data_IF_492666690971
#
_entry.id   IF_492666690971
#
_cell.length_a   1.000
_cell.length_b   1.000
_cell.length_c   1.000
_cell.angle_alpha   90.00
_cell.angle_beta   90.00
_cell.angle_gamma   90.00
#
_symmetry.space_group_name_H-M   'P 1'
#
loop_
_entity.id
_entity.type
_entity.pdbx_description
1 polymer ?
#
# COMPACT_ATOMS: atom_id res chain seq x y z
N UNK A 1 -20.14 -29.00 -43.78
CA UNK A 1 -20.27 -28.12 -42.64
C UNK A 1 -21.62 -29.18 -42.13
N UNK A 2 -21.49 -29.10 -40.91
CA UNK A 2 -21.50 -27.79 -39.88
C UNK A 2 -20.31 -27.35 -39.26
N UNK A 3 -20.93 -26.25 -38.61
CA UNK A 3 -19.72 -25.23 -37.79
C UNK A 3 -20.36 -25.12 -36.28
N UNK A 4 -19.19 -25.19 -35.41
CA UNK A 4 -19.45 -24.49 -34.37
C UNK A 4 -20.39 -25.38 -33.43
N UNK A 5 -19.90 -25.20 -32.14
CA UNK A 5 -19.34 -24.60 -30.78
C UNK A 5 -18.34 -24.52 -30.11
N UNK A 6 -16.77 -24.62 -29.55
CA UNK A 6 -16.07 -25.11 -28.72
C UNK A 6 -17.11 -24.56 -27.22
N UNK A 7 -17.73 -24.85 -26.60
CA UNK A 7 -17.80 -24.86 -25.58
C UNK A 7 -16.52 -24.33 -24.32
N UNK A 8 -16.00 -22.70 -24.32
CA UNK A 8 -14.94 -22.27 -24.08
C UNK A 8 -15.54 -22.35 -22.16
N UNK A 9 -14.96 -23.46 -21.60
CA UNK A 9 -14.93 -23.62 -20.06
C UNK A 9 -14.89 -22.38 -19.47
N UNK A 10 -15.79 -21.65 -18.98
CA UNK A 10 -15.62 -20.44 -18.69
C UNK A 10 -14.84 -20.71 -17.04
N UNK A 11 -14.00 -20.97 -16.66
CA UNK A 11 -13.15 -21.39 -15.45
C UNK A 11 -13.24 -19.63 -14.44
N UNK A 12 -13.96 -18.88 -14.20
CA UNK A 12 -14.55 -17.36 -13.73
C UNK A 12 -13.29 -18.02 -12.53
N UNK A 13 -11.93 -17.60 -12.93
CA UNK A 13 -10.70 -17.69 -11.88
C UNK A 13 -11.65 -17.25 -10.19
N UNK A 14 -11.31 -17.40 -9.78
CA UNK A 14 -11.74 -17.64 -8.04
C UNK A 14 -11.45 -16.06 -7.35
N UNK A 15 -10.53 -15.50 -8.03
CA UNK A 15 -9.99 -13.89 -7.78
C UNK A 15 -10.77 -13.68 -8.10
N UNK A 16 -11.44 -13.43 -9.86
CA UNK A 16 -12.04 -12.56 -10.21
C UNK A 16 -13.80 -12.91 -9.32
N UNK A 17 -14.36 -14.02 -9.06
CA UNK A 17 -15.39 -14.45 -8.39
C UNK A 17 -15.54 -13.69 -7.52
N UNK A 18 -14.09 -13.39 -6.37
CA UNK A 18 -14.03 -12.81 -5.19
C UNK A 18 -14.25 -11.73 -5.64
N UNK A 19 -13.58 -10.52 -6.23
CA UNK A 19 -13.91 -9.43 -6.82
C UNK A 19 -15.28 -9.15 -7.55
N UNK A 20 -16.08 -10.14 -7.60
CA UNK A 20 -17.54 -9.63 -7.44
C UNK A 20 -18.21 -9.91 -6.56
N UNK A 21 -17.89 -10.41 -5.18
CA UNK A 21 -18.59 -10.94 -4.12
C UNK A 21 -18.57 -9.74 -3.30
N UNK A 22 -19.10 -8.41 -3.37
CA UNK A 22 -19.31 -7.24 -2.60
C UNK A 22 -18.63 -6.77 -1.63
N UNK A 23 -16.95 -6.37 -1.97
CA UNK A 23 -16.20 -5.96 -0.45
C UNK A 23 -16.05 -4.52 -1.29
N UNK A 24 -16.13 -3.32 -0.38
CA UNK A 24 -16.15 -2.71 -0.49
C UNK A 24 -14.64 -1.81 -0.41
N UNK A 25 -13.34 -3.23 -1.02
CA UNK A 25 -12.11 -3.27 -0.88
C UNK A 25 -11.82 -3.40 -2.39
N UNK A 26 -11.35 -2.09 -3.02
CA UNK A 26 -10.79 -1.75 -4.32
C UNK A 26 -9.71 -1.42 -4.17
N UNK A 27 -9.28 -2.97 -4.10
CA UNK A 27 -7.18 -3.05 -3.81
C UNK A 27 -6.37 -2.50 -4.95
N UNK A 28 -5.72 -1.48 -4.82
CA UNK A 28 -4.92 -0.95 -5.61
C UNK A 28 -2.99 -2.09 -5.66
N UNK A 29 -2.96 -2.47 -6.91
CA UNK A 29 -1.94 -3.49 -7.26
C UNK A 29 -0.22 -2.34 -6.48
N UNK A 30 0.48 -3.05 -5.90
CA UNK A 30 1.85 -2.13 -5.50
C UNK A 30 2.45 -1.77 -6.81
N UNK A 31 2.03 -2.39 -8.04
CA UNK A 31 2.77 -1.26 -8.96
C UNK A 31 2.01 -0.57 -9.70
N UNK A 32 0.80 -0.18 -9.36
CA UNK A 32 0.16 0.97 -9.44
C UNK A 32 0.69 2.02 -8.58
N UNK A 33 0.40 1.72 -6.92
CA UNK A 33 1.13 2.47 -6.26
C UNK A 33 2.63 3.33 -6.59
N UNK A 34 3.48 2.21 -7.15
CA UNK A 34 4.71 2.59 -6.91
C UNK A 34 4.90 3.31 -8.77
N UNK A 35 4.07 3.29 -9.40
CA UNK A 35 4.08 3.96 -10.54
C UNK A 35 3.53 5.37 -10.17
N UNK A 36 2.94 5.60 -9.62
CA UNK A 36 1.82 6.91 -8.63
C UNK A 36 3.29 7.36 -8.12
N UNK A 37 3.71 7.07 -6.98
CA UNK A 37 4.65 7.17 -6.30
C UNK A 37 5.95 7.54 -7.40
N UNK A 38 6.21 7.37 -8.70
CA UNK A 38 7.14 7.18 -8.84
C UNK A 38 7.35 8.77 -9.61
N UNK A 39 5.85 8.74 -9.89
CA UNK A 39 5.44 10.67 -10.91
C UNK A 39 5.85 11.79 -9.50
N UNK A 40 6.10 11.28 -8.24
CA UNK A 40 6.54 12.32 -6.73
C UNK A 40 7.93 12.68 -7.22
N UNK A 41 8.05 14.09 -6.88
CA UNK A 41 9.71 14.80 -6.90
C UNK A 41 10.28 13.86 -5.63
N UNK A 42 11.31 12.93 -6.11
CA UNK A 42 12.08 12.27 -5.59
C UNK A 42 12.93 12.66 -4.41
N UNK A 43 13.12 13.68 -4.15
CA UNK A 43 13.86 14.72 -3.23
C UNK A 43 12.71 14.21 -1.77
N UNK A 44 11.67 13.90 -1.79
CA UNK A 44 10.44 14.17 -1.02
C UNK A 44 10.88 13.03 0.07
N UNK A 45 11.54 12.19 -0.75
CA UNK A 45 11.73 11.01 -0.20
C UNK A 45 12.89 10.78 0.71
N UNK A 46 13.89 11.23 0.66
CA UNK A 46 15.41 12.22 1.36
C UNK A 46 15.12 13.33 2.20
N UNK A 47 13.84 13.82 2.19
CA UNK A 47 13.34 14.82 3.45
C UNK A 47 12.90 14.40 5.12
N UNK A 48 13.74 14.96 5.80
CA UNK A 48 13.51 14.04 7.00
C UNK A 48 12.10 15.23 7.81
N UNK A 49 11.61 15.80 7.08
CA UNK A 49 10.38 17.20 7.20
C UNK A 49 9.52 16.67 6.31
N UNK A 50 9.64 16.11 5.69
CA UNK A 50 7.94 16.26 4.59
C UNK A 50 7.21 14.67 5.07
N UNK A 51 5.92 14.95 5.35
CA UNK A 51 4.73 14.22 5.71
C UNK A 51 3.91 13.96 4.35
N UNK A 52 3.46 12.73 4.70
CA UNK A 52 2.82 11.74 3.63
C UNK A 52 1.40 11.55 4.29
N UNK A 53 0.13 11.97 3.71
CA UNK A 53 -1.14 11.79 4.09
C UNK A 53 -1.66 10.64 2.92
N UNK A 54 -1.72 9.66 3.38
CA UNK A 54 -3.62 8.84 2.34
C UNK A 54 -4.82 8.82 3.51
N UNK A 55 -6.14 9.73 2.95
CA UNK A 55 -7.29 9.86 3.62
C UNK A 55 -7.54 9.06 3.84
N UNK A 56 -7.66 8.28 2.37
CA UNK A 56 -8.54 7.09 2.33
C UNK A 56 -7.75 5.17 2.61
N UNK A 57 -7.21 5.34 3.44
CA UNK A 57 -6.10 4.39 3.86
C UNK A 57 -6.85 3.03 4.24
N UNK A 58 -6.87 1.75 3.13
CA UNK A 58 -7.75 0.92 3.11
C UNK A 58 -6.54 -0.48 3.64
N UNK A 59 -6.24 -0.99 3.19
CA UNK A 59 -4.89 -2.09 3.07
C UNK A 59 -3.67 -1.47 3.79
N UNK A 60 -3.03 -0.09 3.31
CA UNK A 60 -2.08 0.54 4.02
C UNK A 60 -0.63 0.81 2.56
N UNK A 61 -1.05 0.15 1.61
CA UNK A 61 -0.16 0.18 0.86
C UNK A 61 0.62 1.21 0.05
N UNK A 62 -0.27 2.33 -0.01
CA UNK A 62 0.78 3.52 -0.21
C UNK A 62 1.60 3.55 0.41
N UNK A 63 1.50 4.24 1.97
CA UNK A 63 1.87 3.96 3.28
C UNK A 63 3.18 3.38 3.52
N UNK A 64 2.96 1.59 3.31
CA UNK A 64 3.92 0.75 3.07
C UNK A 64 5.47 0.99 2.38
N UNK A 65 5.04 1.26 0.45
CA UNK A 65 5.39 1.48 -0.05
C UNK A 65 5.80 2.82 -0.11
N UNK A 66 5.78 3.56 0.61
CA UNK A 66 6.46 5.37 1.07
C UNK A 66 7.20 4.85 2.05
N UNK A 67 6.73 3.84 3.10
CA UNK A 67 7.62 3.73 4.39
C UNK A 67 9.42 3.05 3.92
N UNK A 68 9.55 2.12 2.41
CA UNK A 68 10.26 1.73 2.63
C UNK A 68 11.35 2.80 1.70
N UNK A 69 10.51 3.44 0.70
CA UNK A 69 11.27 4.36 0.05
C UNK A 69 11.63 5.59 1.19
N UNK A 70 11.46 6.00 2.38
CA UNK A 70 11.81 6.91 2.99
C UNK A 70 13.18 5.75 4.10
N UNK A 71 13.24 4.52 4.14
CA UNK A 71 14.41 3.89 5.03
C UNK A 71 15.32 3.85 4.08
N UNK A 72 15.10 4.04 2.78
CA UNK A 72 16.41 4.24 2.18
C UNK A 72 16.34 4.95 2.08
N UNK A 73 16.30 6.03 1.83
CA UNK A 73 16.44 7.94 1.55
C UNK A 73 16.65 8.75 2.28
N UNK A 74 16.53 8.40 3.22
CA UNK A 74 17.08 9.05 4.97
C UNK A 74 18.51 8.36 5.71
N UNK A 75 18.68 7.33 4.75
CA UNK A 75 20.10 6.83 5.49
C UNK A 75 20.89 6.79 5.96
N UNK A 76 21.46 8.04 4.64
CA UNK A 76 22.47 9.07 5.36
C UNK A 76 22.51 10.29 6.37
N UNK A 77 21.29 10.57 6.77
CA UNK A 77 20.62 11.93 7.53
C UNK A 77 20.24 11.03 8.63
N UNK A 78 19.52 9.98 8.93
CA UNK A 78 19.69 8.72 9.81
C UNK A 78 20.11 7.98 9.97
N UNK A 79 21.50 7.45 10.31
CA UNK A 79 22.09 6.10 10.19
C UNK A 79 21.32 5.23 10.76
N UNK A 80 20.80 5.56 11.90
CA UNK A 80 20.59 4.06 12.87
C UNK A 80 19.24 4.13 12.26
N UNK A 81 18.94 2.36 12.26
CA UNK A 81 18.10 2.15 11.75
C UNK A 81 16.88 2.25 12.42
N UNK A 82 16.68 2.23 14.05
CA UNK A 82 15.85 2.07 14.58
C UNK A 82 15.55 3.57 15.29
N UNK A 83 16.17 4.62 14.90
CA UNK A 83 15.88 6.20 15.01
C UNK A 83 15.10 6.63 13.73
N UNK A 84 15.57 6.24 12.58
CA UNK A 84 15.00 6.16 11.53
C UNK A 84 13.79 5.71 11.53
N UNK A 85 13.44 4.07 11.78
CA UNK A 85 11.75 4.07 11.37
C UNK A 85 10.97 4.97 12.53
N UNK A 86 11.75 4.94 13.60
CA UNK A 86 10.57 5.10 14.33
C UNK A 86 10.58 7.30 14.17
N UNK A 87 11.14 7.41 13.86
CA UNK A 87 10.93 9.18 12.93
C UNK A 87 9.91 8.85 12.03
N UNK A 88 10.17 7.94 11.36
CA UNK A 88 9.49 7.81 10.04
C UNK A 88 7.79 7.51 10.46
N UNK A 89 7.62 6.09 11.26
CA UNK A 89 6.64 6.01 11.58
C UNK A 89 5.62 7.11 12.72
N UNK A 90 6.60 8.05 13.50
CA UNK A 90 5.59 8.53 14.52
C UNK A 90 5.60 10.27 13.74
N UNK A 91 6.33 10.92 12.75
CA UNK A 91 6.27 11.83 12.30
C UNK A 91 6.20 12.33 11.01
N UNK A 92 6.37 11.28 10.09
CA UNK A 92 5.77 11.07 8.46
C UNK A 92 4.74 10.80 8.12
N UNK A 93 4.69 9.95 8.33
CA UNK A 93 2.92 9.07 7.81
C UNK A 93 2.35 8.96 8.56
N UNK A 94 0.97 9.45 7.74
CA UNK A 94 -0.17 9.56 8.48
C UNK A 94 -1.13 9.04 7.51
N UNK A 95 -2.38 8.18 7.92
CA UNK A 95 -3.46 7.35 7.23
C UNK A 95 -4.83 7.36 8.07
N UNK A 96 -5.94 8.13 7.27
CA UNK A 96 -7.10 7.56 7.99
C UNK A 96 -8.22 6.63 7.13
N UNK A 97 -8.16 5.08 8.11
CA UNK A 97 -9.11 4.30 7.45
C UNK A 97 -10.88 4.76 8.09
N UNK A 98 -11.46 4.13 7.09
CA UNK A 98 -12.65 4.67 7.04
C UNK A 98 -13.68 3.60 8.12
N UNK A 99 -13.26 2.74 8.36
CA UNK A 99 -13.62 2.14 9.26
C UNK A 99 -12.07 1.02 10.17
N UNK A 100 -12.68 0.97 11.46
CA UNK A 100 -11.94 0.38 12.15
C UNK A 100 -10.85 -0.99 11.40
N UNK A 101 -11.49 -1.71 10.67
CA UNK A 101 -10.99 -3.02 10.16
C UNK A 101 -9.90 -2.22 8.91
N UNK A 102 -10.23 -1.42 8.65
CA UNK A 102 -9.41 -0.96 7.44
C UNK A 102 -8.17 -0.13 8.14
N UNK A 103 -8.25 0.33 9.06
CA UNK A 103 -7.22 0.75 9.70
C UNK A 103 -6.56 0.17 10.47
N UNK A 104 -7.10 -1.27 11.08
CA UNK A 104 -6.53 -2.03 11.42
C UNK A 104 -4.89 -2.89 10.51
N UNK A 105 -5.76 -3.27 9.25
CA UNK A 105 -5.42 -3.85 8.14
C UNK A 105 -4.25 -2.68 7.84
N UNK A 106 -4.46 -1.62 7.77
CA UNK A 106 -3.41 -0.81 7.13
C UNK A 106 -2.32 -0.58 8.12
N UNK A 107 -2.79 -0.57 9.86
CA UNK A 107 -1.42 -0.49 10.64
C UNK A 107 -0.89 -2.24 10.82
N UNK A 108 -1.18 -3.35 10.55
CA UNK A 108 -0.82 -4.67 10.41
C UNK A 108 0.08 -4.75 9.17
N UNK A 109 -0.22 -3.86 7.99
CA UNK A 109 0.81 -3.62 6.76
C UNK A 109 2.24 -3.09 7.12
N UNK A 110 1.52 -2.45 7.75
CA UNK A 110 2.78 -0.86 7.60
C UNK A 110 3.48 -1.16 8.66
N UNK A 111 3.26 -1.72 9.87
CA UNK A 111 4.29 -1.76 10.67
C UNK A 111 4.62 -3.58 11.03
N UNK A 112 3.94 -4.64 10.25
CA UNK A 112 4.45 -5.76 10.67
C UNK A 112 4.15 -6.36 11.34
N UNK A 113 3.25 -5.38 12.50
CA UNK A 113 3.13 -5.73 14.04
C UNK A 113 1.82 -6.98 14.08
N UNK A 114 2.84 -7.84 14.83
CA UNK A 114 1.80 -9.35 15.25
C UNK A 114 0.53 -8.64 16.59
N UNK A 115 1.04 -7.71 16.88
CA UNK A 115 -0.33 -7.18 17.40
C UNK A 115 -0.64 -5.61 17.06
N UNK A 116 -2.22 -5.42 17.61
CA UNK A 116 -3.04 -4.57 17.28
C UNK A 116 -2.65 -3.70 18.56
#
# INVERSE_FOLDING_TARGET
MPTTSKESSFNPDVLSCLANLSSDEVFTPPKIVNDMLDMLPKKLFRDPNATFLDPACKTGVFLREIAKRLIEGLEQTVPDLNQRLEHIYRHQLFGIGMTEITALMSRRSLYCSKYA
#
